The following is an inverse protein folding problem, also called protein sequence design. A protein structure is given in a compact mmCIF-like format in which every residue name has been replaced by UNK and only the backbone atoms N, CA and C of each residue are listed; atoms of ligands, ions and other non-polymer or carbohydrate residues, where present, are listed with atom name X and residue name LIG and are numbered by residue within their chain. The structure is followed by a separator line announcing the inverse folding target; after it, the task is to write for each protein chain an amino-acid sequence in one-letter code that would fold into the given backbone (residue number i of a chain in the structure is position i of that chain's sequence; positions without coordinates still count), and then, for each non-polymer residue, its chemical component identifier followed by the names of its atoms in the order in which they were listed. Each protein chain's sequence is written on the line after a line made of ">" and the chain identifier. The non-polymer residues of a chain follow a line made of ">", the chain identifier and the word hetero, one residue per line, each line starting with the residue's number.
data_IF_167651338505
#
_entry.id   IF_167651338505
#
_cell.length_a   1.000
_cell.length_b   1.000
_cell.length_c   1.000
_cell.angle_alpha   90.00
_cell.angle_beta   90.00
_cell.angle_gamma   90.00
#
_symmetry.space_group_name_H-M   'P 1'
#
loop_
_entity.id
_entity.type
_entity.pdbx_description
1 polymer ?
#
# COMPACT_ATOMS: atom_id res chain seq x y z
N UNK A 1 -15.80 -4.58 -2.72
CA UNK A 1 -14.82 -4.63 -3.66
C UNK A 1 -14.04 -3.39 -3.28
N UNK A 2 -13.14 -3.40 -3.19
CA UNK A 2 -12.39 -2.41 -3.23
C UNK A 2 -11.07 -2.14 -3.94
N UNK A 3 -10.05 -1.57 -3.93
CA UNK A 3 -8.99 -1.45 -4.82
C UNK A 3 -7.90 -1.57 -3.74
N UNK A 4 -6.64 -2.29 -3.82
CA UNK A 4 -4.96 -2.29 -2.95
C UNK A 4 -3.95 -2.84 -4.00
N UNK A 5 -2.92 -3.31 -3.64
CA UNK A 5 -2.50 -3.31 -4.19
C UNK A 5 -1.65 -4.88 -4.05
N UNK A 6 -1.31 -5.47 -5.40
CA UNK A 6 -1.43 -7.34 -5.01
C UNK A 6 0.38 -7.41 -5.50
N UNK A 7 0.94 -6.42 -5.83
CA UNK A 7 2.63 -6.63 -5.51
C UNK A 7 3.25 -5.33 -5.17
N UNK A 8 3.99 -5.65 -4.03
CA UNK A 8 5.02 -4.23 -3.38
C UNK A 8 5.60 -3.60 -4.64
N UNK A 9 5.93 -2.17 -4.10
CA UNK A 9 6.37 -1.33 -4.99
C UNK A 9 7.61 -0.63 -4.47
N UNK A 10 8.49 -0.72 -5.18
CA UNK A 10 9.62 0.35 -4.44
C UNK A 10 10.32 1.23 -6.13
N UNK A 11 10.30 2.61 -5.30
CA UNK A 11 10.76 3.40 -6.03
C UNK A 11 11.49 4.86 -5.61
N UNK A 12 12.62 5.15 -6.13
CA UNK A 12 13.06 6.65 -5.45
C UNK A 12 13.59 7.46 -6.51
N UNK A 13 13.46 8.50 -5.77
CA UNK A 13 14.14 9.45 -6.79
C UNK A 13 15.00 11.01 -6.07
N UNK A 14 15.32 12.38 -6.79
CA UNK A 14 16.23 13.06 -6.20
C UNK A 14 15.38 13.85 -6.04
N UNK A 15 15.35 15.17 -5.01
CA UNK A 15 14.70 16.76 -5.33
C UNK A 15 15.88 17.34 -4.39
N UNK A 16 16.11 18.48 -4.62
CA UNK A 16 17.11 19.20 -4.17
C UNK A 16 18.36 18.56 -3.52
N UNK A 17 18.90 17.38 -3.88
CA UNK A 17 19.82 16.41 -3.43
C UNK A 17 19.31 16.19 -1.96
N UNK A 18 18.16 15.92 -2.32
CA UNK A 18 17.77 15.30 -0.86
C UNK A 18 17.15 13.87 -1.70
N UNK A 19 17.81 12.29 -1.48
CA UNK A 19 16.80 11.47 -1.93
C UNK A 19 15.80 10.61 -0.99
N UNK A 20 14.71 10.40 -1.93
CA UNK A 20 13.36 9.87 -0.96
C UNK A 20 13.44 8.33 -1.64
N UNK A 21 12.59 7.78 -1.44
CA UNK A 21 12.58 6.01 -1.55
C UNK A 21 11.49 5.86 -0.85
N UNK A 22 10.43 5.76 -1.86
CA UNK A 22 8.95 4.91 -1.57
C UNK A 22 8.94 3.41 -1.31
N UNK A 23 8.22 3.05 -0.57
CA UNK A 23 7.78 1.58 -1.23
C UNK A 23 6.37 1.53 -0.42
N UNK A 24 5.78 0.59 -0.77
CA UNK A 24 4.24 0.66 -1.07
C UNK A 24 4.11 -1.30 -0.46
N UNK A 25 3.38 -1.58 0.11
CA UNK A 25 3.14 -2.78 0.55
C UNK A 25 1.58 -3.07 0.94
N UNK A 26 1.28 -4.11 0.23
CA UNK A 26 -0.26 -5.20 0.94
C UNK A 26 0.00 -5.24 2.37
N UNK A 27 -1.47 -4.82 3.18
CA UNK A 27 -0.93 -5.22 4.50
C UNK A 27 -2.70 -5.68 5.11
N UNK A 28 -2.74 -6.39 6.18
CA UNK A 28 -4.20 -6.83 6.66
C UNK A 28 -4.31 -6.95 7.85
N UNK A 29 -3.17 -6.15 8.70
CA UNK A 29 -3.55 -5.83 10.10
C UNK A 29 -2.75 -4.46 10.75
N UNK A 30 -2.78 -3.43 11.51
CA UNK A 30 -2.09 -2.81 12.51
C UNK A 30 -0.67 -3.36 12.58
N UNK A 31 -0.52 -4.62 13.38
CA UNK A 31 0.89 -5.24 13.31
C UNK A 31 1.98 -5.62 12.18
N UNK A 32 0.74 -6.18 11.18
CA UNK A 32 1.80 -6.38 9.66
C UNK A 32 2.55 -4.90 9.50
N UNK A 33 1.69 -3.77 9.80
CA UNK A 33 2.15 -2.90 8.88
C UNK A 33 3.51 -2.34 9.64
N UNK A 34 3.18 -2.53 11.29
CA UNK A 34 4.40 -1.97 12.05
C UNK A 34 5.62 -2.77 11.77
N UNK A 35 5.29 -4.12 11.55
CA UNK A 35 6.49 -5.19 11.31
C UNK A 35 7.24 -4.80 9.52
N UNK A 36 6.69 -4.30 9.07
CA UNK A 36 6.91 -3.79 7.87
C UNK A 36 8.00 -2.34 7.70
N UNK A 37 7.38 -1.75 8.63
CA UNK A 37 7.79 -0.72 9.10
C UNK A 37 9.23 -0.57 9.32
N UNK A 38 9.25 -1.65 10.24
CA UNK A 38 10.20 -1.71 11.70
C UNK A 38 11.50 -2.39 10.42
N UNK A 39 10.91 -3.36 9.54
CA UNK A 39 11.92 -3.88 8.29
C UNK A 39 12.86 -2.73 7.38
N UNK A 40 11.77 -1.80 7.02
CA UNK A 40 12.36 -0.77 6.25
C UNK A 40 13.76 0.45 7.26
N UNK A 41 12.82 0.66 8.38
CA UNK A 41 13.91 1.10 9.44
C UNK A 41 15.66 1.23 9.50
N UNK A 42 15.01 -0.41 10.02
CA UNK A 42 16.12 -1.75 9.86
C UNK A 42 17.67 -1.42 8.53
N UNK A 43 16.46 -1.95 7.78
CA UNK A 43 17.21 -1.62 6.22
C UNK A 43 17.89 -0.22 5.82
N UNK A 44 17.39 0.77 6.64
CA UNK A 44 17.23 2.37 6.19
C UNK A 44 17.73 3.41 7.59
N UNK A 45 19.10 2.28 8.31
CA UNK A 45 19.03 2.71 9.73
C UNK A 45 19.78 4.45 9.75
N UNK A 46 20.13 4.42 8.63
CA UNK A 46 20.84 5.75 8.81
C UNK A 46 19.90 7.12 7.64
N UNK A 47 19.18 7.13 7.33
CA UNK A 47 18.08 7.70 7.13
C UNK A 47 17.43 8.61 8.13
N UNK A 48 17.45 9.97 7.29
CA UNK A 48 17.18 11.02 7.63
C UNK A 48 15.31 10.77 9.07
N UNK A 49 14.85 10.04 7.93
CA UNK A 49 13.27 10.25 8.29
C UNK A 49 12.84 8.94 7.45
N UNK A 50 11.78 7.92 8.11
CA UNK A 50 11.07 6.98 7.55
C UNK A 50 10.04 7.33 8.22
N UNK A 51 9.06 8.01 7.09
CA UNK A 51 8.01 8.42 7.43
C UNK A 51 6.92 7.21 6.66
N UNK A 52 5.42 7.20 7.31
CA UNK A 52 4.87 6.10 6.86
C UNK A 52 3.19 6.57 6.81
N UNK A 53 2.86 5.82 6.02
CA UNK A 53 0.57 6.22 6.20
C UNK A 53 0.11 4.93 5.22
N UNK A 54 -0.27 4.68 6.14
CA UNK A 54 -1.66 3.33 5.80
C UNK A 54 -2.96 3.49 6.25
N UNK A 55 -3.88 2.67 5.23
CA UNK A 55 -5.12 2.33 5.20
C UNK A 55 -5.47 0.96 5.56
N UNK A 56 -6.34 0.56 6.09
CA UNK A 56 -6.72 -0.74 6.36
C UNK A 56 -8.14 -0.80 6.37
N UNK A 57 -8.55 -1.83 5.88
CA UNK A 57 -9.85 -2.80 6.10
C UNK A 57 -11.45 -2.10 5.16
N UNK A 58 -12.16 -2.45 4.59
CA UNK A 58 -13.20 -2.30 3.24
C UNK A 58 -13.70 -0.55 3.11
N UNK A 59 -13.96 -0.55 4.50
CA UNK A 59 -14.26 0.95 5.76
C UNK A 59 -13.55 1.60 5.29
N UNK A 60 -11.86 1.25 5.55
CA UNK A 60 -11.27 2.32 5.45
C UNK A 60 -11.26 3.43 6.34
N UNK A 61 -11.67 2.66 7.90
CA UNK A 61 -11.59 2.86 9.06
C UNK A 61 -10.47 3.46 9.78
N UNK A 62 -9.79 2.20 9.65
CA UNK A 62 -8.56 2.55 10.11
C UNK A 62 -7.57 2.79 8.96
N UNK A 63 -7.39 4.08 9.39
CA UNK A 63 -6.41 5.48 9.03
C UNK A 63 -5.09 5.26 9.98
N UNK A 64 -3.51 5.74 9.42
CA UNK A 64 -2.68 5.97 10.46
C UNK A 64 -1.40 6.90 9.47
N UNK A 65 -0.89 7.53 9.96
CA UNK A 65 0.01 8.56 9.31
C UNK A 65 1.17 8.22 10.58
N UNK A 66 2.56 9.00 10.20
CA UNK A 66 3.69 9.31 10.77
C UNK A 66 4.50 9.99 10.31
N UNK A 67 4.97 11.46 10.65
CA UNK A 67 6.40 12.45 10.01
C UNK A 67 7.23 12.04 10.41
N UNK A 68 7.69 10.71 11.30
CA UNK A 68 9.01 10.92 11.50
C UNK A 68 9.92 11.61 12.03
N UNK A 69 9.67 13.02 12.65
CA UNK A 69 10.50 13.99 12.56
C UNK A 69 10.55 15.00 11.92
N UNK A 70 10.04 14.59 10.97
CA UNK A 70 9.56 15.79 9.58
C UNK A 70 8.52 16.89 10.39
N UNK A 71 8.58 17.77 10.32
CA UNK A 71 7.91 19.18 10.66
C UNK A 71 5.97 18.48 10.48
N UNK A 72 5.26 18.99 11.55
CA UNK A 72 4.16 17.98 11.31
C UNK A 72 3.12 18.33 10.68
N UNK A 73 3.05 17.18 9.79
CA UNK A 73 1.85 17.13 8.76
C UNK A 73 2.20 17.40 7.71
N UNK A 74 3.72 17.46 7.28
CA UNK A 74 3.96 17.88 5.81
C UNK A 74 4.90 16.00 4.99
N UNK A 75 4.36 15.02 5.99
CA UNK A 75 5.23 13.77 5.51
C UNK A 75 3.92 12.66 5.21
N UNK A 76 3.48 12.22 6.57
CA UNK A 76 2.89 11.61 6.65
C UNK A 76 1.02 11.83 5.86
N UNK A 77 0.30 12.80 6.59
CA UNK A 77 -0.66 13.28 6.28
C UNK A 77 -0.64 13.46 4.52
N UNK A 78 0.05 14.23 3.85
CA UNK A 78 0.58 13.69 2.20
C UNK A 78 0.28 12.69 1.27
N UNK A 79 0.64 11.76 2.34
CA UNK A 79 1.28 10.21 1.55
C UNK A 79 -0.29 9.53 1.91
N UNK A 80 -1.12 9.64 3.42
CA UNK A 80 -2.45 9.46 3.35
C UNK A 80 -3.27 9.66 2.52
N UNK A 81 -3.06 11.15 1.79
CA UNK A 81 -3.95 11.72 0.84
C UNK A 81 -3.68 11.19 -0.17
N UNK A 82 -2.56 10.68 -0.52
CA UNK A 82 -2.85 9.81 -1.92
C UNK A 82 -3.83 8.73 -1.67
N UNK A 83 -3.39 8.15 -0.61
CA UNK A 83 -3.73 6.67 -0.34
C UNK A 83 -5.51 6.94 -0.69
N UNK A 84 -5.59 7.72 0.06
CA UNK A 84 -7.55 8.00 -0.07
C UNK A 84 -7.55 8.43 -1.81
N UNK A 85 -6.97 9.75 -2.51
CA UNK A 85 -6.86 9.80 -3.90
C UNK A 85 -7.38 8.54 -4.86
N UNK A 86 -6.37 7.85 -4.69
CA UNK A 86 -6.85 6.56 -5.23
C UNK A 86 -7.56 5.47 -4.81
N UNK A 87 -8.07 5.67 -3.86
CA UNK A 87 -8.78 4.43 -3.77
C UNK A 87 -8.50 3.38 -2.58
N UNK A 88 -6.86 3.62 -2.72
CA UNK A 88 -6.49 2.25 -2.25
C UNK A 88 -6.77 2.18 -0.66
N UNK A 89 -7.24 0.64 -0.31
CA UNK A 89 -6.68 0.45 1.42
C UNK A 89 -6.39 -1.10 1.41
N UNK A 90 -5.92 -1.43 2.61
CA UNK A 90 -5.13 -2.52 2.84
C UNK A 90 -3.02 -2.44 2.26
N UNK A 91 -3.35 -1.04 2.37
CA UNK A 91 -1.69 -0.80 1.88
C UNK A 91 -0.62 0.31 2.82
N UNK A 92 -0.40 -0.15 3.03
CA UNK A 92 1.06 0.42 4.03
C UNK A 92 1.96 1.40 2.54
N UNK A 93 2.57 2.76 3.19
CA UNK A 93 3.51 3.12 2.62
C UNK A 93 4.56 3.85 3.29
N UNK A 94 5.79 3.89 2.94
CA UNK A 94 6.74 3.80 3.99
C UNK A 94 7.69 4.76 2.97
N UNK A 95 8.39 5.67 3.40
CA UNK A 95 8.67 7.15 2.82
C UNK A 95 10.12 7.06 3.64
N UNK A 96 11.18 6.49 2.99
CA UNK A 96 12.67 6.92 3.42
C UNK A 96 13.44 8.14 2.60
N UNK A 97 13.57 9.40 3.91
CA UNK A 97 14.36 10.40 3.18
C UNK A 97 15.87 10.44 3.84
N UNK A 98 16.68 10.72 2.52
CA UNK A 98 18.32 11.27 3.09
C UNK A 98 18.47 12.53 3.14
N UNK A 99 18.78 13.95 3.90
CA UNK A 99 18.89 14.49 3.95
C UNK A 99 19.90 15.05 2.80
N UNK A 100 19.72 15.70 1.91
CA UNK A 100 20.71 16.87 0.74
C UNK A 100 21.67 18.01 1.25
N UNK A 101 20.90 18.45 2.36
CA UNK A 101 21.79 19.56 3.03
C UNK A 101 21.30 21.28 2.02
N UNK A 102 20.23 20.63 1.42
CA UNK A 102 19.05 22.06 1.25
C UNK A 102 17.73 21.84 1.70
N UNK A 103 17.45 22.96 2.51
CA UNK A 103 15.86 22.93 2.91
C UNK A 103 14.92 23.05 2.01
N UNK A 104 13.97 21.83 1.88
CA UNK A 104 13.07 22.10 0.83
C UNK A 104 11.75 22.96 1.59
N UNK A 105 11.88 23.93 2.18
CA UNK A 105 10.35 23.91 3.08
C UNK A 105 9.35 23.25 3.24
N UNK A 106 8.36 23.89 4.09
CA UNK A 106 7.01 22.83 4.23
C UNK A 106 6.18 22.58 2.53
N UNK A 107 5.71 23.23 2.15
CA UNK A 107 5.49 23.17 0.88
C UNK A 107 5.89 22.35 -0.51
N UNK A 108 7.46 22.23 0.22
CA UNK A 108 8.47 21.38 -0.63
C UNK A 108 8.11 20.33 -0.21
N UNK A 109 8.66 19.69 0.87
CA UNK A 109 8.00 18.67 1.99
C UNK A 109 7.43 17.78 1.35
N UNK A 110 6.06 18.45 1.19
CA UNK A 110 4.56 18.23 1.06
C UNK A 110 4.35 17.69 -0.33
N UNK A 111 4.70 18.12 -1.43
CA UNK A 111 5.01 17.69 -2.96
C UNK A 111 5.82 16.64 -2.56
N UNK A 112 7.04 16.44 -2.18
CA UNK A 112 8.23 15.46 -2.11
C UNK A 112 7.49 14.13 -1.75
N UNK A 113 6.84 14.26 -0.77
CA UNK A 113 6.27 12.78 0.24
C UNK A 113 4.98 12.63 -0.41
N UNK A 114 4.14 13.93 -1.10
CA UNK A 114 3.27 13.23 -2.31
C UNK A 114 3.36 12.07 -3.47
N UNK A 115 5.02 12.82 -3.81
CA UNK A 115 5.81 12.15 -4.99
C UNK A 115 5.86 10.80 -4.65
N UNK A 116 6.77 10.72 -3.50
CA UNK A 116 7.22 9.54 -2.89
C UNK A 116 6.39 8.52 -2.78
N UNK A 117 5.02 8.72 -2.23
CA UNK A 117 3.80 7.56 -2.25
C UNK A 117 3.25 7.09 -3.55
N UNK A 118 2.84 8.34 -4.37
CA UNK A 118 2.57 8.23 -5.85
C UNK A 118 3.28 6.85 -6.75
N UNK A 119 5.17 7.27 -6.88
CA UNK A 119 6.02 6.55 -7.13
C UNK A 119 5.93 4.71 -7.06
N UNK A 120 5.70 4.97 -5.65
CA UNK A 120 5.64 3.81 -4.38
C UNK A 120 5.13 2.52 -5.32
N UNK A 121 3.16 3.62 -5.25
CA UNK A 121 2.61 2.75 -5.98
C UNK A 121 2.04 2.32 -7.04
N UNK A 122 2.76 3.53 -7.99
CA UNK A 122 2.72 3.51 -9.36
C UNK A 122 3.89 2.06 -9.85
N UNK A 123 4.83 1.97 -9.10
CA UNK A 123 6.06 0.65 -9.11
C UNK A 123 5.46 -0.58 -8.21
N UNK A 124 4.23 -0.37 -7.86
CA UNK A 124 3.43 -1.66 -7.78
C UNK A 124 2.50 -2.40 -8.89
N UNK A 125 1.47 -2.76 -8.29
CA UNK A 125 0.59 -3.88 -9.31
C UNK A 125 -0.58 -3.76 -8.50
N UNK A 126 -1.61 -2.40 -9.06
CA UNK A 126 -3.06 -1.78 -8.36
C UNK A 126 -3.79 -2.81 -8.82
N UNK A 127 -4.90 -3.92 -7.94
CA UNK A 127 -5.57 -4.19 -8.36
C UNK A 127 -7.20 -4.23 -7.86
N UNK A 128 -8.11 -4.48 -8.29
CA UNK A 128 -9.62 -5.01 -7.91
C UNK A 128 -9.47 -5.77 -6.87
N UNK A 129 -9.69 -6.01 -5.79
CA UNK A 129 -10.27 -7.10 -4.74
C UNK A 129 -11.80 -7.34 -4.76
N UNK A 130 -11.85 -8.68 -4.98
CA UNK A 130 -13.35 -8.78 -5.12
C UNK A 130 -13.50 -10.17 -3.93
N UNK A 131 -14.66 -10.18 -2.89
CA UNK A 131 -14.69 -10.81 -1.87
C UNK A 131 -15.28 -12.03 -2.84
N UNK A 132 -15.01 -13.39 -2.20
CA UNK A 132 -15.42 -14.25 -3.25
C UNK A 132 -15.29 -15.51 -1.92
N UNK A 133 -17.00 -16.23 -1.71
CA UNK A 133 -17.05 -16.86 -1.16
C UNK A 133 -16.57 -18.58 -1.46
N UNK A 134 -15.94 -19.10 -0.53
CA UNK A 134 -15.21 -20.42 -0.88
C UNK A 134 -16.62 -21.60 -0.50
N UNK A 135 -17.05 -22.03 -1.57
CA UNK A 135 -17.82 -22.97 -1.12
C UNK A 135 -17.90 -24.74 -1.84
N UNK A 136 -17.84 -25.30 -0.78
CA UNK A 136 -17.45 -26.96 -0.82
C UNK A 136 -18.73 -27.47 -0.41
N UNK A 137 -19.18 -28.77 -1.70
CA UNK A 137 -20.60 -29.62 -1.17
C UNK A 137 -19.93 -30.67 -1.90
N UNK A 138 -20.48 -32.14 -1.72
CA UNK A 138 -20.44 -33.23 -2.30
C UNK A 138 -21.96 -33.46 -2.52
N UNK A 139 -21.52 -34.33 -3.79
CA UNK A 139 -22.73 -35.00 -4.87
C UNK A 139 -22.45 -35.88 -5.41
N UNK A 140 -23.49 -36.95 -5.76
CA UNK A 140 -23.01 -38.14 -6.38
C UNK A 140 -22.77 -37.96 -8.07
N UNK A 141 -21.77 -39.15 -7.71
CA UNK A 141 -21.06 -39.08 -9.75
C UNK A 141 -21.48 -38.68 -10.77
N UNK A 142 -23.06 -39.21 -10.82
CA UNK A 142 -23.70 -39.24 -11.57
C UNK A 142 -24.50 -37.32 -11.88
N UNK A 143 -23.94 -36.77 -10.86
CA UNK A 143 -24.50 -35.39 -11.52
C UNK A 143 -22.56 -34.86 -11.76
N UNK A 144 -21.57 -35.12 -11.75
CA UNK A 144 -20.64 -34.62 -12.36
C UNK A 144 -20.31 -33.46 -13.42
N UNK A 145 -21.20 -34.30 -14.93
CA UNK A 145 -21.17 -33.57 -15.83
C UNK A 145 -22.21 -32.47 -16.10
N UNK A 146 -22.87 -32.36 -15.39
CA UNK A 146 -24.22 -31.64 -15.09
C UNK A 146 -23.78 -30.08 -14.31
N UNK A 147 -23.27 -30.56 -13.17
CA UNK A 147 -22.32 -29.94 -11.79
C UNK A 147 -21.27 -28.56 -12.45
N UNK A 148 -20.36 -29.93 -13.50
CA UNK A 148 -19.08 -28.82 -14.24
C UNK A 148 -19.47 -28.08 -15.32
N UNK A 149 -20.89 -28.40 -15.30
CA UNK A 149 -20.99 -27.66 -16.89
C UNK A 149 -21.82 -26.49 -16.68
N UNK A 150 -22.63 -26.67 -15.83
CA UNK A 150 -23.39 -25.69 -15.15
C UNK A 150 -22.28 -24.56 -14.12
N UNK A 151 -21.43 -25.02 -13.59
CA UNK A 151 -20.62 -24.16 -13.15
C UNK A 151 -19.58 -23.19 -14.08
N UNK A 152 -18.87 -23.87 -15.11
CA UNK A 152 -18.22 -23.48 -16.29
C UNK A 152 -19.42 -22.14 -17.06
N UNK A 153 -20.47 -22.78 -17.24
CA UNK A 153 -21.24 -21.83 -18.01
C UNK A 153 -21.98 -20.53 -17.02
N UNK A 154 -21.91 -20.63 -15.70
CA UNK A 154 -21.96 -19.62 -14.81
C UNK A 154 -20.55 -18.54 -14.46
N UNK A 155 -19.38 -18.84 -15.25
CA UNK A 155 -18.14 -18.71 -14.46
C UNK A 155 -18.07 -18.85 -13.24
N UNK A 156 -18.32 -19.71 -12.54
CA UNK A 156 -18.15 -20.04 -11.69
C UNK A 156 -16.16 -20.39 -11.69
N UNK A 157 -15.48 -20.04 -10.69
CA UNK A 157 -14.41 -20.06 -10.69
C UNK A 157 -14.15 -21.85 -9.63
N UNK A 158 -13.80 -22.37 -10.12
CA UNK A 158 -13.43 -23.82 -9.62
C UNK A 158 -11.84 -24.10 -9.35
N UNK A 159 -11.46 -23.85 -7.77
CA UNK A 159 -10.53 -24.41 -7.24
C UNK A 159 -9.71 -26.04 -7.56
#
# INVERSE_FOLDING_TARGET
>A
MFLSIFKNGRDEFIEKKSKFIGHSFIIHSEEEALEKLEKIKSEYKDATHNCSAYIIGEDRLIQRYNDDGEPSGTAGIPMLEVLKKEELTNVLVVATRYFGGTLLGAGGLVRAYTKTAKVAIDAGIVVSMIEHEEIAFSYDYTFHGAITNYLIKNEYIIL
#
